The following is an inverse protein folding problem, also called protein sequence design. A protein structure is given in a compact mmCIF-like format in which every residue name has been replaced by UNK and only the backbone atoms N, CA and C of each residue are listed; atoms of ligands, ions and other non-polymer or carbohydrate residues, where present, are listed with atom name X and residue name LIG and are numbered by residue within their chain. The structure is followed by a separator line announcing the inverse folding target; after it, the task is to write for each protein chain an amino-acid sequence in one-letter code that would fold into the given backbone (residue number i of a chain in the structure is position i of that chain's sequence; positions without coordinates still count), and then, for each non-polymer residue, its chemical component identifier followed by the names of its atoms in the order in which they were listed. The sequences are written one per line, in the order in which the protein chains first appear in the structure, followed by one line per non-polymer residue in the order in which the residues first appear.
data_IF_780164048933
#
_entry.id   IF_780164048933
#
_cell.length_a   1.000
_cell.length_b   1.000
_cell.length_c   1.000
_cell.angle_alpha   90.00
_cell.angle_beta   90.00
_cell.angle_gamma   90.00
#
_symmetry.space_group_name_H-M   'P 1'
#
loop_
_entity.id
_entity.type
_entity.pdbx_description
1 polymer ?
#
# COMPACT_ATOMS: atom_id res chain seq x y z
N UNK A 1 16.76 9.89 8.00
CA UNK A 1 15.47 10.48 7.59
C UNK A 1 15.53 11.66 7.11
N UNK A 2 14.47 12.20 5.74
CA UNK A 2 14.59 13.14 4.82
C UNK A 2 14.23 14.57 5.98
N UNK A 3 14.58 15.54 5.74
CA UNK A 3 14.16 17.00 6.85
C UNK A 3 12.83 17.19 6.34
N UNK A 4 12.33 17.40 7.40
CA UNK A 4 10.32 17.36 6.96
C UNK A 4 9.92 18.73 6.08
N UNK A 5 11.11 19.85 6.67
CA UNK A 5 11.10 21.08 6.46
C UNK A 5 11.28 21.16 4.68
N UNK A 6 12.16 19.88 4.20
CA UNK A 6 12.81 19.99 2.75
C UNK A 6 11.73 19.09 2.09
N UNK A 7 11.32 18.16 2.17
CA UNK A 7 10.17 17.51 2.03
C UNK A 7 8.52 18.72 2.26
N UNK A 8 8.14 19.23 2.65
CA UNK A 8 7.20 20.56 2.58
C UNK A 8 7.55 21.56 1.55
N UNK A 9 8.71 21.86 1.36
CA UNK A 9 9.31 22.82 -0.15
C UNK A 9 8.90 22.16 -1.25
N UNK A 10 9.54 20.77 -1.34
CA UNK A 10 10.00 20.38 -2.29
C UNK A 10 8.30 19.78 -2.89
N UNK A 11 7.38 18.97 -2.03
CA UNK A 11 5.90 19.05 -2.25
C UNK A 11 5.33 20.59 -2.81
N UNK A 12 5.30 21.15 -2.12
CA UNK A 12 4.94 22.80 -2.92
C UNK A 12 5.55 23.09 -4.23
N UNK A 13 6.54 23.36 -4.16
CA UNK A 13 6.75 23.40 -5.64
C UNK A 13 6.73 22.88 -6.77
N UNK A 14 6.59 21.18 -6.44
CA UNK A 14 6.09 19.90 -7.35
C UNK A 14 4.58 20.32 -7.32
N UNK A 15 3.64 20.56 -6.53
CA UNK A 15 2.04 21.21 -6.47
C UNK A 15 2.10 22.20 -6.94
N UNK A 16 2.64 22.94 -6.96
CA UNK A 16 2.55 24.24 -7.98
C UNK A 16 2.44 24.06 -9.08
N UNK A 17 3.64 23.70 -9.60
CA UNK A 17 3.70 23.18 -10.66
C UNK A 17 2.39 22.50 -11.22
N UNK A 18 2.01 21.21 -10.73
CA UNK A 18 1.28 20.80 -11.28
C UNK A 18 0.05 21.45 -11.38
N UNK A 19 -0.41 22.47 -10.46
CA UNK A 19 -1.79 22.85 -10.65
C UNK A 19 -1.50 24.11 -11.79
N UNK A 20 -0.28 24.49 -11.70
CA UNK A 20 -0.08 25.74 -13.26
C UNK A 20 -0.26 24.92 -14.78
N UNK A 21 -0.40 23.43 -15.00
CA UNK A 21 -0.48 22.45 -15.60
C UNK A 21 -2.11 22.12 -16.17
N UNK A 22 -2.63 21.79 -14.86
CA UNK A 22 -4.35 21.25 -14.50
C UNK A 22 -4.98 22.08 -15.27
N UNK A 23 -4.38 24.06 -14.72
CA UNK A 23 -4.82 25.34 -14.99
C UNK A 23 -4.85 25.53 -16.52
N UNK A 24 -3.55 25.06 -17.17
CA UNK A 24 -3.52 25.39 -18.31
C UNK A 24 -4.05 23.87 -19.81
N UNK A 25 -3.93 23.26 -18.74
CA UNK A 25 -5.40 22.18 -20.06
C UNK A 25 -6.19 22.35 -20.25
N UNK A 26 -7.08 22.92 -19.44
CA UNK A 26 -8.82 22.77 -19.29
C UNK A 26 -8.98 23.88 -18.58
N UNK A 27 -9.22 24.88 -19.10
CA UNK A 27 -9.53 26.41 -18.80
C UNK A 27 -11.47 26.53 -18.30
N UNK A 28 -12.13 25.40 -18.73
CA UNK A 28 -13.50 25.43 -18.49
C UNK A 28 -13.66 23.70 -17.88
N UNK A 29 -13.67 24.04 -16.48
CA UNK A 29 -13.59 22.59 -15.50
C UNK A 29 -14.75 22.79 -14.77
N UNK A 30 -15.82 21.59 -14.19
CA UNK A 30 -16.71 21.58 -13.32
C UNK A 30 -16.29 21.64 -12.19
N UNK A 31 -17.16 21.65 -11.15
CA UNK A 31 -16.63 22.16 -9.62
C UNK A 31 -16.50 20.43 -9.45
N UNK A 32 -17.19 19.96 -9.45
CA UNK A 32 -16.30 18.33 -9.32
C UNK A 32 -15.08 17.49 -10.52
N UNK A 33 -14.87 18.03 -11.34
CA UNK A 33 -13.42 17.77 -12.19
C UNK A 33 -12.45 18.76 -11.39
N UNK A 34 -12.59 20.13 -11.30
CA UNK A 34 -11.58 20.85 -10.07
C UNK A 34 -11.30 20.08 -8.99
N UNK A 35 -12.31 19.90 -8.52
CA UNK A 35 -11.93 18.81 -6.58
C UNK A 35 -10.83 17.72 -7.52
N UNK A 36 -11.39 16.75 -8.30
CA UNK A 36 -10.64 15.28 -9.11
C UNK A 36 -9.17 16.14 -9.22
N UNK A 37 -8.84 17.29 -9.76
CA UNK A 37 -7.92 17.66 -10.53
C UNK A 37 -6.97 17.93 -9.25
N UNK A 38 -7.44 18.59 -8.60
CA UNK A 38 -6.62 19.39 -7.38
C UNK A 38 -5.85 18.26 -6.60
N UNK A 39 -6.50 17.21 -6.65
CA UNK A 39 -6.71 15.99 -5.35
C UNK A 39 -5.88 15.29 -6.11
N UNK A 40 -6.02 14.39 -7.74
CA UNK A 40 -4.56 14.32 -8.25
C UNK A 40 -3.32 14.98 -8.76
N UNK A 41 -3.53 15.80 -8.55
CA UNK A 41 -1.96 16.89 -8.91
C UNK A 41 -1.30 16.72 -7.67
N UNK A 42 -1.92 17.15 -6.42
CA UNK A 42 -1.57 16.93 -4.88
C UNK A 42 -0.97 15.15 -5.21
N UNK A 43 -1.83 14.21 -5.47
CA UNK A 43 -1.11 12.79 -5.57
C UNK A 43 0.02 12.85 -6.20
N UNK A 44 -0.02 13.06 -7.39
CA UNK A 44 1.08 13.04 -8.36
C UNK A 44 2.65 14.20 -7.41
N UNK A 45 2.20 15.24 -7.02
CA UNK A 45 3.19 15.79 -6.78
C UNK A 45 3.85 15.09 -5.48
N UNK A 46 3.27 14.58 -4.93
CA UNK A 46 3.72 13.89 -2.80
C UNK A 46 4.45 12.90 -3.81
N UNK A 47 3.68 11.33 -4.31
CA UNK A 47 4.23 10.90 -4.98
C UNK A 47 6.14 11.39 -5.91
N UNK A 48 5.69 12.36 -6.55
CA UNK A 48 7.19 12.77 -7.12
C UNK A 48 8.12 12.91 -6.43
N UNK A 49 8.15 13.47 -4.86
CA UNK A 49 8.84 14.10 -3.54
C UNK A 49 9.11 12.47 -3.56
N UNK A 50 9.12 11.54 -3.60
CA UNK A 50 9.69 10.57 -3.11
C UNK A 50 10.61 10.03 -4.18
N UNK A 51 10.80 10.52 -5.66
CA UNK A 51 11.24 10.42 -6.57
C UNK A 51 11.40 8.12 -6.79
N UNK A 52 9.61 7.92 -6.75
CA UNK A 52 10.04 7.09 -7.11
C UNK A 52 10.83 5.82 -6.32
N UNK A 53 11.32 6.09 -4.99
CA UNK A 53 11.67 5.05 -3.88
C UNK A 53 10.71 4.68 -3.51
N UNK A 54 9.22 4.22 -2.72
CA UNK A 54 8.53 3.84 -1.95
C UNK A 54 7.69 3.10 -2.80
N UNK A 55 6.95 1.76 -2.59
CA UNK A 55 5.95 1.26 -3.26
C UNK A 55 4.94 1.83 -3.99
N UNK A 56 3.89 3.30 -2.57
CA UNK A 56 3.03 3.80 -2.76
C UNK A 56 2.76 4.59 -3.52
N UNK A 57 4.53 5.45 -3.93
CA UNK A 57 4.49 6.26 -4.53
C UNK A 57 4.66 5.74 -6.13
N UNK A 58 5.24 4.61 -6.16
CA UNK A 58 4.98 3.52 -7.71
C UNK A 58 3.76 3.68 -7.94
N UNK A 59 2.51 3.42 -7.31
CA UNK A 59 1.44 2.51 -7.27
C UNK A 59 0.24 4.09 -7.78
N UNK A 60 0.78 5.14 -6.66
CA UNK A 60 -0.20 6.39 -7.35
C UNK A 60 -0.12 6.80 -8.45
N UNK A 61 1.76 6.78 -8.88
CA UNK A 61 1.88 7.67 -10.10
C UNK A 61 1.11 6.71 -11.48
N UNK A 62 1.60 5.19 -11.06
CA UNK A 62 0.88 3.90 -12.15
C UNK A 62 -0.45 4.03 -12.30
N UNK A 63 -1.05 4.77 -10.89
CA UNK A 63 -2.72 4.70 -11.47
C UNK A 63 -2.97 6.00 -12.15
N UNK A 64 -2.47 7.02 -11.95
CA UNK A 64 -2.15 8.62 -12.58
C UNK A 64 -2.20 8.32 -13.97
N UNK A 65 -1.15 7.50 -14.45
CA UNK A 65 -0.86 7.47 -15.93
C UNK A 65 -1.62 6.42 -16.74
N UNK A 66 -2.88 5.73 -16.08
CA UNK A 66 -3.59 4.80 -16.75
C UNK A 66 -4.59 5.87 -17.90
N UNK A 67 -4.32 7.49 -18.00
CA UNK A 67 -4.86 8.53 -18.39
C UNK A 67 -3.65 9.12 -19.26
N UNK A 68 -4.23 9.57 -20.59
CA UNK A 68 -3.00 9.91 -21.36
C UNK A 68 -2.70 11.72 -20.84
N UNK A 69 -3.48 12.06 -20.56
CA UNK A 69 -3.66 13.73 -20.24
C UNK A 69 -2.85 13.63 -18.62
N UNK A 70 -2.29 12.82 -17.64
CA UNK A 70 -1.83 13.18 -16.80
C UNK A 70 -0.88 12.42 -16.91
N UNK A 71 -0.42 11.90 -17.81
CA UNK A 71 1.21 10.74 -18.29
C UNK A 71 1.67 12.08 -18.43
N UNK A 72 1.18 12.99 -19.56
CA UNK A 72 1.74 14.76 -19.47
C UNK A 72 2.35 15.64 -18.25
N UNK A 73 1.00 15.73 -17.12
CA UNK A 73 1.09 15.82 -16.27
C UNK A 73 2.66 15.25 -15.38
N UNK A 74 2.70 14.04 -14.64
CA UNK A 74 3.89 13.43 -14.56
C UNK A 74 5.03 13.37 -15.19
N UNK A 75 4.97 13.85 -16.53
CA UNK A 75 6.46 13.74 -17.05
C UNK A 75 6.87 15.45 -16.35
N UNK A 76 6.18 16.22 -16.43
CA UNK A 76 6.12 17.69 -16.42
C UNK A 76 7.09 17.93 -14.74
N UNK A 77 5.98 17.57 -13.97
CA UNK A 77 6.00 17.48 -12.80
C UNK A 77 7.38 16.35 -12.09
N UNK A 78 8.00 16.04 -13.08
CA UNK A 78 8.90 14.85 -12.40
C UNK A 78 10.53 15.26 -12.80
N UNK A 79 10.45 15.94 -13.88
CA UNK A 79 11.68 16.45 -14.79
C UNK A 79 12.18 15.02 -15.51
N UNK A 80 13.14 15.62 -16.61
CA UNK A 80 13.60 14.82 -17.50
C UNK A 80 14.78 13.73 -16.78
N UNK A 81 15.22 13.60 -15.73
CA UNK A 81 16.11 12.79 -15.08
C UNK A 81 15.56 11.48 -14.66
N UNK A 82 14.65 11.98 -14.03
CA UNK A 82 13.53 11.08 -13.27
C UNK A 82 12.37 9.82 -14.17
N UNK A 83 12.27 10.37 -15.62
CA UNK A 83 11.75 9.59 -16.26
C UNK A 83 12.30 8.74 -16.77
N UNK A 84 13.98 8.77 -16.67
CA UNK A 84 14.79 7.21 -17.29
C UNK A 84 14.56 6.07 -16.38
N UNK A 85 14.56 6.74 -15.04
CA UNK A 85 14.05 5.64 -14.21
C UNK A 85 12.77 4.98 -13.98
N UNK A 86 12.01 5.78 -14.21
CA UNK A 86 10.48 5.72 -14.95
C UNK A 86 9.94 4.37 -15.60
N UNK A 87 11.01 4.90 -17.04
CA UNK A 87 10.91 3.46 -17.75
C UNK A 87 11.47 2.33 -17.13
N UNK A 88 12.08 2.65 -16.81
CA UNK A 88 12.85 0.77 -16.56
C UNK A 88 12.00 0.66 -15.24
N UNK A 89 11.63 1.24 -14.56
CA UNK A 89 10.58 0.81 -13.17
C UNK A 89 9.33 0.19 -13.86
N UNK A 90 8.49 0.77 -14.73
CA UNK A 90 7.05 0.31 -15.07
C UNK A 90 7.62 -1.11 -15.72
N UNK A 91 8.42 -0.96 -16.32
CA UNK A 91 8.88 -1.86 -17.30
C UNK A 91 9.40 -3.48 -16.86
N UNK A 92 9.85 -2.94 -15.30
CA UNK A 92 9.62 -4.05 -14.41
C UNK A 92 8.54 -4.78 -13.60
N UNK A 93 7.19 -3.97 -13.56
CA UNK A 93 6.11 -4.86 -13.49
C UNK A 93 5.61 -5.03 -14.75
N UNK A 94 5.66 -4.78 -16.07
CA UNK A 94 5.31 -5.94 -16.75
C UNK A 94 5.91 -7.30 -17.11
N UNK A 95 7.16 -7.17 -17.00
CA UNK A 95 7.81 -8.14 -16.29
C UNK A 95 7.77 -8.78 -14.52
N UNK A 96 7.42 -9.89 -14.76
CA UNK A 96 6.89 -10.12 -13.01
C UNK A 96 8.33 -9.97 -11.97
N UNK A 97 7.56 -9.44 -10.87
CA UNK A 97 8.04 -9.14 -9.91
C UNK A 97 9.65 -10.15 -9.44
N UNK A 98 10.59 -9.42 -9.84
CA UNK A 98 11.72 -10.02 -9.60
C UNK A 98 12.13 -9.09 -7.66
N UNK A 99 11.71 -9.86 -6.81
CA UNK A 99 12.20 -9.92 -5.19
C UNK A 99 14.10 -9.13 -5.30
N UNK A 100 13.51 -7.89 -5.17
CA UNK A 100 15.26 -7.77 -4.69
C UNK A 100 15.50 -8.13 -3.32
N UNK A 101 16.07 -9.19 -3.43
CA UNK A 101 16.20 -9.94 -2.55
C UNK A 101 17.72 -9.02 -1.42
N UNK A 102 17.22 -7.79 -0.27
CA UNK A 102 17.91 -7.71 0.59
C UNK A 102 17.98 -8.61 1.59
N UNK A 103 19.49 -9.41 1.59
CA UNK A 103 19.45 -10.38 2.46
C UNK A 103 19.59 -10.38 4.07
N UNK A 104 18.46 -10.89 4.21
CA UNK A 104 18.05 -11.27 5.93
C UNK A 104 18.45 -12.65 6.25
N UNK A 105 19.72 -12.48 6.99
CA UNK A 105 20.11 -13.93 7.56
C UNK A 105 19.22 -14.80 7.70
N UNK A 106 18.94 -15.79 7.72
CA UNK A 106 18.21 -16.53 8.41
C UNK A 106 19.21 -17.47 9.21
N UNK A 107 18.74 -17.52 10.48
CA UNK A 107 19.13 -18.45 11.58
C UNK A 107 18.79 -20.12 11.09
N UNK A 108 20.15 -20.52 10.37
CA UNK A 108 19.62 -22.38 10.77
C UNK A 108 19.65 -22.88 11.86
N UNK A 109 18.33 -23.50 11.75
CA UNK A 109 18.20 -24.30 12.76
C UNK A 109 17.69 -25.57 12.13
N UNK A 110 19.10 -26.57 12.00
CA UNK A 110 18.63 -28.02 11.58
C UNK A 110 18.05 -28.72 12.97
N UNK A 111 16.68 -29.30 12.57
CA UNK A 111 16.29 -30.69 13.12
C UNK A 111 15.45 -30.94 11.96
N UNK A 112 15.94 -32.14 11.19
CA UNK A 112 15.17 -33.32 10.65
C UNK A 112 14.42 -34.38 11.35
N UNK A 113 13.69 -34.78 10.83
CA UNK A 113 13.01 -36.24 11.01
C UNK A 113 11.08 -36.07 11.81
N UNK A 114 10.11 -36.64 11.06
CA UNK A 114 10.16 -37.86 9.59
C UNK A 114 8.96 -38.18 9.19
N UNK A 115 8.65 -37.71 8.10
CA UNK A 115 7.27 -38.35 7.76
C UNK A 115 7.51 -39.99 7.77
N UNK A 116 6.00 -40.68 8.42
CA UNK A 116 5.77 -41.90 8.11
C UNK A 116 4.54 -42.35 7.54
N UNK A 117 4.30 -42.32 5.84
CA UNK A 117 3.31 -43.25 5.33
C UNK A 117 3.74 -44.16 5.58
N UNK A 118 2.70 -44.77 6.74
CA UNK A 118 2.51 -46.54 6.17
C UNK A 118 1.36 -46.65 5.81
N UNK A 119 1.35 -47.19 4.69
CA UNK A 119 0.20 -48.13 4.19
C UNK A 119 -0.01 -49.20 4.79
N UNK A 120 -0.81 -50.03 5.42
CA UNK A 120 -1.21 -51.37 5.22
C UNK A 120 -2.49 -51.97 5.04
N UNK A 121 -2.94 -53.06 4.40
CA UNK A 121 -3.94 -53.66 4.10
C UNK A 121 -3.87 -54.78 5.11
N UNK A 122 -5.47 -54.76 5.18
CA UNK A 122 -6.12 -55.95 5.34
C UNK A 122 -5.95 -57.23 6.35
N UNK A 123 -6.46 -57.53 7.24
CA UNK A 123 -7.20 -58.57 7.22
C UNK A 123 -8.76 -58.55 7.69
N UNK A 124 -8.93 -60.41 7.43
CA UNK A 124 -10.68 -60.32 7.06
C UNK A 124 -10.68 -61.47 8.74
N UNK A 125 -11.84 -61.38 9.13
CA UNK A 125 -12.70 -62.66 10.06
C UNK A 125 -12.33 -62.56 11.45
N UNK A 126 -13.71 -63.17 11.66
CA UNK A 126 -14.86 -63.83 13.28
C UNK A 126 -14.77 -62.83 14.15
N UNK A 127 -16.00 -62.52 14.44
CA UNK A 127 -17.11 -62.30 14.96
C UNK A 127 -17.13 -63.62 16.49
N UNK A 128 -17.58 -63.38 17.48
CA UNK A 128 -18.66 -63.58 17.52
C UNK A 128 -19.68 -62.83 19.19
N UNK A 129 -20.81 -62.00 18.93
CA UNK A 129 -21.88 -61.54 19.65
C UNK A 129 -21.59 -61.16 20.61
N UNK A 130 -22.55 -59.93 20.88
CA UNK A 130 -23.84 -59.42 21.40
C UNK A 130 -23.06 -58.05 22.90
N UNK A 131 -23.33 -56.88 22.49
CA UNK A 131 -24.78 -56.49 23.39
C UNK A 131 -24.52 -55.34 22.78
N UNK A 132 -25.58 -54.13 22.14
CA UNK A 132 -25.79 -53.18 22.15
C UNK A 132 -26.62 -52.36 23.51
N UNK A 133 -25.92 -51.12 24.04
CA UNK A 133 -26.11 -50.44 24.06
C UNK A 133 -25.52 -49.09 24.87
N UNK A 134 -25.15 -47.87 24.38
CA UNK A 134 -24.03 -47.23 24.84
C UNK A 134 -23.94 -46.17 24.18
N UNK A 135 -24.75 -44.87 23.88
CA UNK A 135 -24.26 -43.98 23.31
C UNK A 135 -22.89 -43.07 23.76
N UNK A 136 -21.51 -43.75 23.37
CA UNK A 136 -20.38 -42.75 23.18
C UNK A 136 -20.79 -41.87 22.56
N UNK A 137 -21.15 -40.52 22.78
CA UNK A 137 -21.34 -39.37 22.10
C UNK A 137 -19.46 -39.09 22.27
N UNK A 138 -18.81 -39.02 20.91
CA UNK A 138 -17.97 -38.54 20.62
C UNK A 138 -17.41 -37.39 21.00
N UNK A 139 -16.91 -37.16 22.05
CA UNK A 139 -16.63 -35.62 22.21
C UNK A 139 -15.71 -35.07 21.60
N UNK A 140 -15.75 -34.40 20.07
CA UNK A 140 -15.06 -34.07 19.56
C UNK A 140 -14.72 -32.90 20.26
N UNK A 141 -13.50 -33.34 20.23
CA UNK A 141 -11.94 -32.28 21.34
C UNK A 141 -12.74 -31.08 20.52
N UNK A 142 -13.05 -29.67 21.40
CA UNK A 142 -13.11 -29.00 21.17
C UNK A 142 -11.47 -28.44 21.20
N UNK A 143 -10.71 -28.36 19.82
CA UNK A 143 -9.77 -27.71 20.00
C UNK A 143 -9.64 -26.22 20.68
N UNK A 144 -8.81 -26.50 21.83
CA UNK A 144 -9.11 -24.63 22.64
C UNK A 144 -8.04 -23.91 21.78
N UNK A 145 -8.95 -23.10 20.98
CA UNK A 145 -7.93 -22.20 19.93
C UNK A 145 -7.45 -21.28 21.22
N UNK A 146 -5.35 -21.59 21.03
CA UNK A 146 -4.92 -21.00 21.79
C UNK A 146 -4.79 -19.96 21.74
N UNK A 147 -4.89 -18.90 22.41
CA UNK A 147 -4.81 -16.90 22.86
C UNK A 147 -3.66 -16.85 21.40
N UNK A 148 -2.74 -17.46 21.48
CA UNK A 148 -1.52 -17.42 20.06
C UNK A 148 -2.32 -17.27 18.92
N UNK A 149 -3.18 -18.26 18.55
CA UNK A 149 -4.10 -18.43 17.27
C UNK A 149 -5.04 -17.33 17.27
N UNK A 150 -5.52 -16.87 18.45
CA UNK A 150 -6.24 -15.75 18.19
C UNK A 150 -5.37 -14.56 17.70
N UNK A 151 -4.86 -14.23 18.25
CA UNK A 151 -3.79 -13.49 18.04
C UNK A 151 -3.20 -12.97 16.97
N UNK A 152 -3.13 -14.00 16.24
CA UNK A 152 -2.29 -14.25 14.57
C UNK A 152 -3.40 -13.86 13.74
N UNK A 153 -4.45 -14.42 13.91
CA UNK A 153 -5.84 -14.11 13.26
C UNK A 153 -6.15 -12.81 13.37
N UNK A 154 -6.66 -11.92 14.23
CA UNK A 154 -6.20 -10.31 14.67
C UNK A 154 -5.74 -9.62 13.59
N UNK A 155 -3.83 -10.23 13.86
CA UNK A 155 -3.22 -9.37 13.20
C UNK A 155 -3.22 -9.13 11.45
N UNK A 156 -3.73 -10.51 11.28
CA UNK A 156 -4.01 -10.87 9.66
C UNK A 156 -4.58 -10.30 9.33
N UNK A 157 -5.89 -10.23 9.91
CA UNK A 157 -7.22 -9.27 9.80
C UNK A 157 -7.00 -7.77 9.90
N UNK A 158 -5.65 -7.08 10.61
CA UNK A 158 -5.39 -5.76 10.65
C UNK A 158 -4.38 -5.53 9.68
N UNK A 159 -3.78 -6.45 8.84
CA UNK A 159 -2.77 -6.21 8.14
C UNK A 159 -3.26 -6.17 7.21
N UNK A 160 -4.59 -7.01 6.52
CA UNK A 160 -5.29 -6.90 5.35
C UNK A 160 -6.11 -5.71 5.15
N UNK A 161 -6.69 -5.13 6.28
CA UNK A 161 -6.93 -3.65 6.45
C UNK A 161 -5.80 -3.01 5.35
N UNK A 162 -5.02 -2.80 6.54
CA UNK A 162 -3.44 -2.22 6.21
C UNK A 162 -3.57 -1.89 5.03
N UNK A 163 -3.13 -3.39 4.20
CA UNK A 163 -3.13 -3.71 2.95
C UNK A 163 -3.90 -2.46 1.60
N UNK A 164 -5.02 -2.34 2.41
CA UNK A 164 -5.81 -1.93 1.43
C UNK A 164 -6.05 -0.68 1.64
N UNK A 165 -5.43 0.11 2.72
CA UNK A 165 -5.70 1.69 2.49
C UNK A 165 -4.18 2.18 2.33
N UNK A 166 -2.53 1.12 1.89
CA UNK A 166 -1.91 1.62 1.38
C UNK A 166 -1.86 1.66 0.15
N UNK A 167 -1.52 3.03 -0.66
CA UNK A 167 -1.40 2.77 -2.04
C UNK A 167 -0.18 1.65 -2.39
N UNK A 168 -1.23 0.54 -3.37
CA UNK A 168 -0.56 -1.40 -3.70
C UNK A 168 0.20 -1.79 -2.50
N UNK A 169 -0.94 -1.53 -1.34
CA UNK A 169 -0.34 -2.45 -0.39
C UNK A 169 -0.62 -4.04 0.00
N UNK A 170 -1.77 -3.86 -1.64
CA UNK A 170 -1.82 -5.82 -1.53
C UNK A 170 -0.53 -6.41 -2.06
N UNK A 171 0.69 -6.02 -2.75
CA UNK A 171 1.47 -6.33 -3.70
C UNK A 171 2.77 -6.62 -2.53
N UNK A 172 2.69 -5.68 -1.61
CA UNK A 172 3.62 -5.53 -0.44
C UNK A 172 3.91 -6.57 1.07
N UNK A 173 5.07 -7.31 1.16
CA UNK A 173 5.40 -8.20 2.12
C UNK A 173 5.02 -7.75 3.71
N UNK A 174 4.35 -8.06 4.84
CA UNK A 174 4.63 -7.92 6.16
C UNK A 174 5.68 -6.07 6.84
N UNK A 175 6.90 -6.72 6.18
CA UNK A 175 7.97 -5.90 6.78
C UNK A 175 7.84 -4.36 5.88
N UNK A 176 8.04 -4.67 4.64
CA UNK A 176 7.25 -3.04 3.71
C UNK A 176 6.28 -2.75 4.10
N UNK A 177 5.16 -3.17 4.09
CA UNK A 177 3.89 -2.78 4.37
C UNK A 177 4.05 -1.88 5.48
N UNK A 178 4.96 -1.85 6.80
CA UNK A 178 5.01 -1.15 7.44
C UNK A 178 5.90 0.14 7.43
N UNK A 179 6.98 0.26 6.74
CA UNK A 179 8.27 1.04 6.42
C UNK A 179 7.15 1.76 5.49
N UNK A 180 6.49 1.56 4.77
CA UNK A 180 5.74 2.05 3.61
C UNK A 180 4.37 2.99 4.25
N UNK A 181 3.76 2.44 5.30
CA UNK A 181 3.26 2.75 5.69
C UNK A 181 3.69 4.06 6.99
N UNK A 182 4.27 3.97 7.39
CA UNK A 182 5.37 5.14 8.28
C UNK A 182 5.78 6.57 7.25
N UNK A 183 6.49 6.01 6.11
CA UNK A 183 6.41 7.08 5.28
C UNK A 183 5.15 7.38 4.35
N UNK A 184 4.33 6.98 4.33
CA UNK A 184 3.01 7.56 3.77
C UNK A 184 1.82 8.43 4.64
N UNK A 185 2.26 8.24 6.08
CA UNK A 185 1.51 8.80 7.17
C UNK A 185 2.47 9.97 6.76
N UNK A 186 3.70 9.84 6.97
CA UNK A 186 4.42 11.62 6.86
C UNK A 186 4.15 12.58 5.86
N UNK A 187 4.30 12.01 4.36
CA UNK A 187 3.76 12.57 3.07
C UNK A 187 1.95 12.77 3.11
N UNK A 188 1.22 12.22 4.12
CA UNK A 188 -0.01 12.97 3.77
C UNK A 188 0.12 13.76 5.34
N UNK A 189 0.46 13.87 6.53
CA UNK A 189 0.68 14.79 7.03
C UNK A 189 1.18 16.25 6.45
N UNK A 190 2.71 16.06 5.43
CA UNK A 190 2.97 17.28 4.59
C UNK A 190 2.31 17.77 3.45
N UNK A 191 1.09 17.11 3.12
CA UNK A 191 -0.48 17.49 1.68
C UNK A 191 -1.06 17.95 2.93
N UNK A 192 -1.60 17.47 3.99
CA UNK A 192 -2.36 18.08 4.71
C UNK A 192 -2.33 19.61 5.33
N UNK A 193 -0.99 19.30 6.03
CA UNK A 193 -0.51 20.95 6.64
C UNK A 193 -0.14 21.89 5.17
N UNK A 194 0.74 21.66 4.01
CA UNK A 194 0.37 22.27 3.32
C UNK A 194 -1.00 22.93 2.14
N UNK A 195 -1.72 22.45 2.06
CA UNK A 195 -2.88 22.52 1.94
C UNK A 195 -3.90 23.72 2.64
N UNK A 196 -3.71 23.03 4.09
CA UNK A 196 -4.28 24.15 4.94
C UNK A 196 -3.33 25.37 5.03
N UNK A 197 -2.05 25.46 5.22
CA UNK A 197 -0.96 26.88 4.88
C UNK A 197 -2.05 28.06 3.70
N UNK A 198 -2.00 27.35 2.59
CA UNK A 198 -2.84 27.80 1.10
C UNK A 198 -3.95 28.66 1.52
N UNK A 199 -5.16 27.35 1.98
CA UNK A 199 -6.32 27.81 2.64
C UNK A 199 -6.34 29.30 3.27
N UNK A 200 -5.78 29.14 4.31
CA UNK A 200 -5.65 30.16 5.81
C UNK A 200 -5.29 31.32 4.99
N UNK A 201 -4.19 31.11 3.98
CA UNK A 201 -3.52 32.55 3.64
C UNK A 201 -4.19 32.83 2.12
N UNK A 202 -5.51 31.88 1.75
CA UNK A 202 -6.49 32.77 0.87
C UNK A 202 -7.56 33.55 1.64
N UNK A 203 -7.54 32.72 2.64
CA UNK A 203 -8.58 33.29 3.25
C UNK A 203 -8.68 34.84 3.73
N UNK A 204 -7.46 35.01 4.07
CA UNK A 204 -6.63 36.47 4.39
C UNK A 204 -6.71 37.49 3.67
N UNK A 205 -6.74 36.93 1.95
CA UNK A 205 -6.00 37.72 1.17
C UNK A 205 -7.42 38.51 0.85
N UNK A 206 -8.74 38.07 1.08
CA UNK A 206 -10.07 38.21 0.55
C UNK A 206 -10.82 39.05 1.90
N UNK A 207 -10.44 40.11 2.24
CA UNK A 207 -10.73 40.76 3.20
C UNK A 207 -12.26 41.08 3.26
N UNK A 208 -12.86 40.23 3.88
CA UNK A 208 -14.33 40.89 3.91
C UNK A 208 -14.48 42.06 3.23
N UNK A 209 -15.68 42.43 2.20
CA UNK A 209 -16.32 43.05 1.30
C UNK A 209 -17.37 43.13 2.18
N UNK A 210 -16.78 43.59 3.52
CA UNK A 210 -18.68 43.66 4.71
C UNK A 210 -18.82 45.08 4.02
N UNK A 211 -20.29 45.05 3.90
CA UNK A 211 -21.39 45.82 3.33
C UNK A 211 -21.11 46.89 3.04
#
# INVERSE_FOLDING_TARGET
MRNPSSLKQEFLKKWIKGLQICSATKKKMSIIERKKAIKLSADIAMASTRKFTTYWSHSLLANASKDDTNKIIINNILGNDDISKRSMIFKKSSMGLLAMSQKIIRCKKIVTKSCKISRQRRQLNFSPKQVEVGCTISRKGRKMISPISIARKLVKKRTQILKSLIPGGEYMDNVSLIKETLDYILSLRVQVDVMRHLANASEITNPKTSL
#
